data_IF_264564776591
#
_entry.id   IF_264564776591
#
_cell.length_a   1.000
_cell.length_b   1.000
_cell.length_c   1.000
_cell.angle_alpha   90.00
_cell.angle_beta   90.00
_cell.angle_gamma   90.00
#
_symmetry.space_group_name_H-M   'P 1'
#
loop_
_entity.id
_entity.type
_entity.pdbx_description
1 polymer ?
#
# COMPACT_ATOMS: atom_id res chain seq x y z
N UNK A 1 -20.51 -70.68 22.53
CA UNK A 1 -19.77 -69.84 24.48
C UNK A 1 -18.86 -68.55 23.56
N UNK A 2 -17.62 -69.41 22.55
CA UNK A 2 -16.90 -68.50 22.30
C UNK A 2 -17.31 -67.35 21.27
N UNK A 3 -17.81 -67.86 20.31
CA UNK A 3 -18.28 -66.65 19.20
C UNK A 3 -19.25 -65.85 19.67
N UNK A 4 -20.06 -65.68 20.57
CA UNK A 4 -20.73 -65.10 21.63
C UNK A 4 -20.11 -64.07 22.40
N UNK A 5 -19.14 -64.73 23.20
CA UNK A 5 -18.25 -63.75 23.84
C UNK A 5 -17.33 -62.58 22.83
N UNK A 6 -17.11 -63.24 21.60
CA UNK A 6 -16.12 -62.20 20.28
C UNK A 6 -16.83 -61.23 19.79
N UNK A 7 -18.57 -61.53 19.75
CA UNK A 7 -19.66 -60.87 19.47
C UNK A 7 -19.97 -59.66 20.41
N UNK A 8 -20.19 -60.21 21.97
CA UNK A 8 -20.55 -58.88 22.91
C UNK A 8 -19.37 -58.16 22.88
N UNK A 9 -18.10 -58.69 23.04
CA UNK A 9 -16.24 -57.65 23.03
C UNK A 9 -16.92 -56.87 21.99
N UNK A 10 -17.08 -57.17 20.34
CA UNK A 10 -17.01 -56.35 19.34
C UNK A 10 -18.09 -55.25 19.85
N UNK A 11 -19.58 -55.75 20.14
CA UNK A 11 -20.56 -54.95 20.36
C UNK A 11 -20.54 -53.68 21.13
N UNK A 12 -19.57 -54.29 22.81
CA UNK A 12 -19.00 -53.18 23.85
C UNK A 12 -17.92 -52.58 23.11
N UNK A 13 -16.88 -52.67 22.38
CA UNK A 13 -16.29 -51.84 21.85
C UNK A 13 -16.84 -50.94 20.76
N UNK A 14 -17.68 -51.26 19.87
CA UNK A 14 -18.06 -50.34 19.07
C UNK A 14 -18.96 -49.36 20.06
N UNK A 15 -19.28 -49.65 20.93
CA UNK A 15 -20.55 -48.62 21.82
C UNK A 15 -19.66 -47.70 22.38
N UNK A 16 -18.73 -47.69 23.02
CA UNK A 16 -17.65 -47.47 24.00
C UNK A 16 -16.70 -46.21 22.90
N UNK A 17 -16.30 -46.83 21.40
CA UNK A 17 -15.45 -46.07 20.59
C UNK A 17 -16.63 -44.59 19.88
N UNK A 18 -17.96 -45.54 19.55
CA UNK A 18 -19.08 -44.34 19.22
C UNK A 18 -19.40 -43.31 20.52
N UNK A 19 -19.38 -43.79 21.74
CA UNK A 19 -19.50 -42.96 22.54
C UNK A 19 -18.36 -41.70 23.13
N UNK A 20 -17.02 -42.31 22.87
CA UNK A 20 -15.88 -41.55 23.38
C UNK A 20 -15.77 -40.27 22.13
N UNK A 21 -16.55 -40.96 20.53
CA UNK A 21 -16.24 -40.09 19.50
C UNK A 21 -17.13 -38.73 19.50
N UNK A 22 -18.32 -39.30 20.08
CA UNK A 22 -19.25 -37.80 19.85
C UNK A 22 -19.02 -37.18 21.25
N UNK A 23 -18.97 -37.96 22.33
CA UNK A 23 -19.09 -36.55 23.80
C UNK A 23 -17.81 -36.45 23.96
N UNK A 24 -16.42 -36.79 23.26
CA UNK A 24 -15.02 -36.39 23.37
C UNK A 24 -14.71 -35.20 22.42
N UNK A 25 -14.59 -36.39 21.06
CA UNK A 25 -14.22 -35.72 19.95
C UNK A 25 -14.79 -34.65 18.92
N UNK A 26 -16.08 -35.19 18.86
CA UNK A 26 -16.89 -34.01 17.96
C UNK A 26 -17.11 -33.04 18.81
N UNK A 27 -17.05 -32.50 19.96
CA UNK A 27 -17.11 -31.74 20.83
C UNK A 27 -15.49 -30.26 20.64
N UNK A 28 -14.41 -31.28 20.47
CA UNK A 28 -12.99 -30.47 20.37
C UNK A 28 -13.13 -30.50 18.55
N UNK A 29 -13.95 -31.18 17.96
CA UNK A 29 -13.43 -31.26 16.67
C UNK A 29 -14.47 -30.37 15.56
N UNK A 30 -15.45 -29.47 16.61
CA UNK A 30 -16.83 -28.98 15.64
C UNK A 30 -16.95 -27.59 16.54
N UNK A 31 -15.87 -26.89 18.10
CA UNK A 31 -15.74 -25.70 18.24
C UNK A 31 -14.64 -25.49 17.52
N UNK A 32 -15.52 -23.93 16.97
CA UNK A 32 -14.54 -23.01 15.86
C UNK A 32 -14.11 -22.23 17.29
N UNK A 33 -12.32 -22.17 17.57
CA UNK A 33 -11.64 -21.97 18.47
C UNK A 33 -11.68 -20.12 18.45
N UNK A 34 -12.27 -19.75 17.80
CA UNK A 34 -12.85 -18.11 18.13
C UNK A 34 -13.55 -17.65 18.44
N UNK A 35 -14.87 -18.41 19.04
CA UNK A 35 -15.83 -18.55 20.04
C UNK A 35 -15.74 -19.23 21.00
N UNK A 36 -14.66 -19.57 21.51
CA UNK A 36 -14.91 -20.58 22.96
C UNK A 36 -15.41 -19.49 23.99
N UNK A 37 -16.31 -19.41 24.71
CA UNK A 37 -16.59 -19.45 25.99
C UNK A 37 -15.97 -20.19 27.12
N UNK A 38 -14.95 -18.77 27.93
CA UNK A 38 -14.26 -19.47 28.95
C UNK A 38 -15.29 -19.86 29.80
N UNK A 39 -16.49 -20.27 29.78
CA UNK A 39 -17.34 -20.88 30.76
C UNK A 39 -18.19 -22.35 30.03
N UNK A 40 -17.50 -22.30 28.92
CA UNK A 40 -18.06 -23.57 28.41
C UNK A 40 -17.41 -25.41 28.58
N UNK A 41 -16.09 -24.70 28.51
CA UNK A 41 -15.21 -25.70 28.32
C UNK A 41 -15.33 -27.33 29.27
N UNK A 42 -15.60 -28.10 28.87
CA UNK A 42 -16.08 -29.54 29.63
C UNK A 42 -15.25 -29.90 30.28
N UNK A 43 -13.35 -29.73 30.08
CA UNK A 43 -12.64 -30.17 30.83
C UNK A 43 -11.94 -29.45 31.28
N UNK A 44 -11.69 -29.33 32.71
CA UNK A 44 -10.86 -28.16 33.58
C UNK A 44 -9.62 -28.10 33.93
N UNK A 45 -9.09 -28.67 32.84
CA UNK A 45 -7.81 -28.95 32.18
C UNK A 45 -7.23 -28.16 31.59
N UNK A 46 -8.37 -27.86 30.55
CA UNK A 46 -7.80 -27.10 28.59
C UNK A 46 -8.21 -25.81 29.11
N UNK A 47 -9.03 -25.32 30.11
CA UNK A 47 -9.02 -23.37 31.04
C UNK A 47 -7.67 -22.93 30.46
N UNK A 48 -6.46 -23.23 30.87
CA UNK A 48 -5.58 -22.74 30.72
C UNK A 48 -5.22 -22.30 29.44
N UNK A 49 -5.11 -23.50 28.34
CA UNK A 49 -5.15 -23.46 26.90
C UNK A 49 -6.05 -22.84 26.43
N UNK A 50 -7.38 -22.41 26.52
CA UNK A 50 -8.52 -21.64 26.10
C UNK A 50 -8.26 -20.06 26.65
N UNK A 51 -7.78 -20.00 27.67
CA UNK A 51 -7.81 -18.43 28.15
C UNK A 51 -6.82 -18.22 27.71
N UNK A 52 -5.61 -18.88 27.24
CA UNK A 52 -4.11 -18.38 26.28
C UNK A 52 -4.60 -18.50 25.14
N UNK A 53 -4.91 -19.26 24.42
CA UNK A 53 -5.48 -19.00 23.24
C UNK A 53 -5.99 -17.62 22.54
N UNK A 54 -7.40 -17.46 23.72
CA UNK A 54 -8.37 -16.15 23.97
C UNK A 54 -7.38 -15.40 23.73
N UNK A 55 -6.53 -15.14 24.23
CA UNK A 55 -5.56 -13.72 24.72
C UNK A 55 -4.67 -13.61 23.75
N UNK A 56 -4.18 -14.45 23.21
CA UNK A 56 -3.53 -14.40 21.87
C UNK A 56 -4.17 -13.80 20.67
N UNK A 57 -5.18 -14.33 20.20
CA UNK A 57 -6.07 -14.52 19.34
C UNK A 57 -6.88 -12.53 19.62
N UNK A 58 -6.59 -12.06 20.72
CA UNK A 58 -7.44 -10.40 21.19
C UNK A 58 -6.03 -10.02 21.05
N UNK A 59 -4.85 -9.76 21.45
CA UNK A 59 -3.41 -9.23 20.67
C UNK A 59 -3.25 -9.48 19.26
N UNK A 60 -3.18 -10.46 18.81
CA UNK A 60 -3.79 -10.37 17.36
C UNK A 60 -4.54 -9.54 16.82
N UNK A 61 -5.78 -9.62 17.23
CA UNK A 61 -6.37 -8.76 16.62
C UNK A 61 -6.45 -7.48 16.90
N UNK A 62 -5.96 -7.21 17.59
CA UNK A 62 -5.35 -5.47 18.49
C UNK A 62 -4.43 -5.11 17.65
N UNK A 63 -3.72 -6.11 17.01
CA UNK A 63 -2.09 -5.62 16.45
C UNK A 63 -2.63 -5.40 15.16
N UNK A 64 -3.76 -6.15 14.23
CA UNK A 64 -4.27 -6.20 13.19
C UNK A 64 -4.78 -4.59 13.10
N UNK A 65 -5.75 -4.32 13.84
CA UNK A 65 -6.68 -3.26 13.85
C UNK A 65 -5.83 -2.28 14.11
N UNK A 66 -4.43 -2.24 14.94
CA UNK A 66 -3.39 -0.43 14.73
C UNK A 66 -2.67 -0.75 13.51
N UNK A 67 -2.48 -1.82 12.64
CA UNK A 67 -2.05 -1.91 11.27
C UNK A 67 -2.69 -0.98 10.76
N UNK A 68 -4.08 -1.45 10.17
CA UNK A 68 -5.23 -1.11 9.55
C UNK A 68 -5.44 0.30 9.65
N UNK A 69 -5.41 0.78 11.23
CA UNK A 69 -5.78 2.35 11.31
C UNK A 69 -4.21 3.13 10.90
N UNK A 70 -3.34 2.57 11.18
CA UNK A 70 -2.23 3.34 10.52
C UNK A 70 -1.92 3.11 9.02
N UNK A 71 -2.50 2.11 8.35
CA UNK A 71 -2.78 2.55 7.24
C UNK A 71 -3.60 3.16 6.38
N UNK A 72 -4.93 3.36 6.95
CA UNK A 72 -5.66 4.17 6.68
C UNK A 72 -5.00 5.51 6.93
N UNK A 73 -4.85 5.56 7.75
CA UNK A 73 -3.73 7.28 8.60
C UNK A 73 -3.22 7.75 7.11
N UNK A 74 -2.35 6.82 6.90
CA UNK A 74 -1.09 7.19 6.13
C UNK A 74 -2.09 7.17 4.37
N UNK A 75 -2.93 6.56 4.31
CA UNK A 75 -3.48 7.00 3.17
C UNK A 75 -4.58 8.37 2.66
N UNK A 76 -5.10 8.45 4.08
CA UNK A 76 -6.08 9.79 4.42
C UNK A 76 -5.36 11.25 4.06
N UNK A 77 -3.57 10.87 4.81
CA UNK A 77 -2.52 12.06 4.56
C UNK A 77 -2.56 11.98 2.61
N UNK A 78 -2.37 11.29 2.20
CA UNK A 78 -1.69 10.98 0.85
C UNK A 78 -2.69 11.14 0.28
N UNK A 79 -4.21 10.93 0.34
CA UNK A 79 -5.00 11.49 -0.40
C UNK A 79 -5.83 12.77 -0.23
N UNK A 80 -5.24 13.83 0.97
CA UNK A 80 -5.49 15.14 0.88
C UNK A 80 -4.46 16.16 0.50
N UNK A 81 -3.78 15.18 0.04
CA UNK A 81 -1.93 16.03 -0.36
C UNK A 81 -2.40 16.72 -1.82
N UNK A 82 -2.05 18.16 -2.12
CA UNK A 82 -2.00 18.50 -3.27
C UNK A 82 -0.97 18.34 -4.49
N UNK A 83 0.33 17.29 -4.07
CA UNK A 83 1.27 17.18 -4.41
C UNK A 83 0.74 15.59 -5.28
N UNK A 84 0.84 15.27 -6.19
CA UNK A 84 1.09 13.81 -6.85
C UNK A 84 2.37 13.14 -6.49
N UNK A 85 1.39 12.21 -5.81
CA UNK A 85 2.11 10.94 -5.43
C UNK A 85 2.65 9.43 -5.94
N UNK A 86 3.41 9.01 -6.47
CA UNK A 86 3.26 7.75 -6.89
C UNK A 86 4.49 6.79 -6.26
N UNK A 87 4.15 5.44 -5.95
CA UNK A 87 4.67 4.80 -5.53
C UNK A 87 4.97 3.46 -6.40
N UNK A 88 6.34 3.26 -6.66
CA UNK A 88 6.37 1.67 -7.62
C UNK A 88 7.22 0.64 -7.61
N UNK A 89 6.92 -0.67 -7.69
CA UNK A 89 7.84 -1.73 -7.01
C UNK A 89 9.09 -1.30 -8.07
N UNK A 90 9.95 -2.87 -7.89
CA UNK A 90 10.48 -3.01 -8.17
C UNK A 90 11.10 -3.52 -10.20
N UNK A 91 10.26 -3.30 -10.56
CA UNK A 91 9.00 -3.59 -12.17
C UNK A 91 8.88 -2.49 -12.37
N UNK A 92 8.51 -1.45 -11.88
CA UNK A 92 8.09 -0.11 -12.36
C UNK A 92 6.95 -0.11 -12.11
N UNK A 93 6.03 -1.09 -11.87
CA UNK A 93 4.81 -0.81 -11.88
C UNK A 93 3.91 -0.34 -10.34
N UNK A 94 2.91 0.09 -10.67
CA UNK A 94 1.95 0.96 -9.91
C UNK A 94 2.02 0.46 -8.33
N UNK A 95 2.32 0.78 -7.69
CA UNK A 95 1.80 0.20 -6.13
C UNK A 95 0.61 1.06 -5.59
N UNK A 96 1.04 2.22 -5.59
CA UNK A 96 0.38 3.25 -4.85
C UNK A 96 -0.18 4.35 -6.14
N UNK A 97 -0.89 5.32 -5.34
CA UNK A 97 -0.51 6.40 -6.46
C UNK A 97 -2.23 6.90 -5.49
N UNK A 98 -2.23 8.25 -5.66
CA UNK A 98 -3.12 9.53 -4.84
C UNK A 98 -3.84 10.57 -5.68
N UNK A 99 -4.52 10.48 -5.26
CA UNK A 99 -5.41 11.50 -5.98
C UNK A 99 -4.97 12.42 -7.07
N UNK A 100 -3.85 13.46 -6.47
CA UNK A 100 -3.45 14.05 -7.25
C UNK A 100 -2.75 14.07 -8.18
N UNK A 101 -1.67 12.40 -8.07
CA UNK A 101 -1.19 11.86 -8.80
C UNK A 101 -1.73 11.40 -10.01
N UNK A 102 -3.32 11.00 -9.99
CA UNK A 102 -4.20 10.77 -11.09
C UNK A 102 -4.28 11.72 -11.83
N UNK A 103 -5.17 12.97 -10.95
CA UNK A 103 -5.09 13.88 -12.16
C UNK A 103 -4.12 14.67 -12.77
N UNK A 104 -2.70 14.31 -12.39
CA UNK A 104 -1.49 14.94 -13.58
C UNK A 104 -1.38 13.42 -14.68
N UNK A 105 -1.80 12.50 -14.29
CA UNK A 105 -1.55 11.51 -15.18
C UNK A 105 -3.24 11.67 -16.17
N UNK A 106 -3.75 11.95 -15.72
CA UNK A 106 -5.05 11.77 -16.44
C UNK A 106 -5.94 10.56 -16.43
N UNK A 107 -5.97 9.86 -15.22
CA UNK A 107 -6.29 8.51 -14.91
C UNK A 107 -7.78 8.40 -14.35
N UNK A 108 -8.72 8.10 -15.01
CA UNK A 108 -10.32 7.98 -14.42
C UNK A 108 -10.33 7.04 -12.60
N UNK A 109 -9.32 6.41 -12.63
CA UNK A 109 -9.36 6.11 -11.40
C UNK A 109 -8.25 5.14 -11.11
N UNK A 110 -7.81 5.60 -8.86
CA UNK A 110 -6.64 5.10 -8.68
C UNK A 110 -6.44 3.47 -8.50
N UNK A 111 -7.63 2.74 -8.56
CA UNK A 111 -7.59 1.30 -8.41
C UNK A 111 -7.23 0.58 -9.61
N UNK A 112 -7.24 1.49 -10.52
CA UNK A 112 -7.39 0.40 -11.95
C UNK A 112 -6.06 0.44 -12.73
N UNK A 113 -5.20 1.16 -12.32
CA UNK A 113 -3.96 0.78 -12.69
C UNK A 113 -2.96 0.62 -11.42
N UNK A 114 -3.42 -0.13 -10.60
CA UNK A 114 -2.67 -0.91 -9.91
C UNK A 114 -1.87 -1.80 -10.53
N UNK A 115 -0.91 -2.07 -10.03
CA UNK A 115 0.26 -3.49 -10.39
C UNK A 115 -0.20 -2.97 -12.13
N UNK A 116 0.13 -1.93 -13.05
CA UNK A 116 0.35 -1.49 -13.84
C UNK A 116 1.55 -0.47 -14.09
N UNK A 117 1.71 -0.81 -15.22
CA UNK A 117 3.70 -0.51 -15.44
C UNK A 117 3.34 1.32 -16.10
N UNK A 118 4.04 2.06 -14.76
CA UNK A 118 4.09 3.98 -14.69
C UNK A 118 4.34 4.33 -16.35
N UNK A 119 5.09 3.46 -17.14
CA UNK A 119 5.57 4.03 -17.96
C UNK A 119 4.59 3.65 -19.93
N UNK A 120 4.03 2.54 -19.58
CA UNK A 120 2.79 2.28 -20.23
C UNK A 120 1.89 3.80 -20.38
N UNK A 121 1.44 4.01 -18.93
CA UNK A 121 0.53 5.46 -18.83
C UNK A 121 1.57 6.48 -19.07
N UNK A 122 2.34 6.96 -19.48
CA UNK A 122 2.89 7.59 -19.95
C UNK A 122 3.37 7.79 -21.44
N UNK A 123 2.87 6.75 -21.87
CA UNK A 123 2.90 6.73 -23.26
C UNK A 123 4.69 5.83 -24.16
N UNK A 124 5.25 5.25 -22.77
CA UNK A 124 6.75 4.94 -22.92
C UNK A 124 7.71 6.32 -23.18
N UNK A 125 7.49 7.24 -22.87
CA UNK A 125 8.23 8.39 -23.14
C UNK A 125 10.02 8.09 -22.40
N UNK A 126 10.77 8.78 -23.52
CA UNK A 126 12.50 7.65 -23.21
C UNK A 126 12.78 8.78 -22.12
N UNK A 127 12.67 10.09 -22.30
CA UNK A 127 13.17 10.72 -21.19
C UNK A 127 12.47 10.59 -19.60
N UNK A 128 11.11 10.27 -19.69
CA UNK A 128 10.82 9.94 -18.35
C UNK A 128 11.51 7.91 -17.92
N UNK A 129 11.35 7.32 -18.88
CA UNK A 129 12.07 6.17 -19.17
C UNK A 129 13.41 5.94 -18.04
N UNK A 130 14.57 6.83 -18.93
CA UNK A 130 15.85 6.90 -18.16
C UNK A 130 16.23 7.71 -17.10
N UNK A 131 15.03 8.79 -16.45
CA UNK A 131 14.90 8.90 -15.46
C UNK A 131 14.76 7.70 -14.44
N UNK A 132 13.16 6.92 -14.53
CA UNK A 132 13.10 5.79 -13.86
C UNK A 132 14.25 4.87 -13.81
N UNK A 133 15.37 4.72 -14.89
CA UNK A 133 16.46 3.66 -14.65
C UNK A 133 17.16 4.16 -14.21
N UNK A 134 17.84 5.34 -14.03
CA UNK A 134 18.17 6.24 -12.98
C UNK A 134 18.17 6.03 -11.38
N UNK A 135 16.55 6.07 -11.27
CA UNK A 135 16.24 5.70 -9.54
C UNK A 135 16.05 4.54 -9.07
N UNK A 136 16.39 3.59 -10.23
CA UNK A 136 16.82 2.20 -9.90
C UNK A 136 18.25 1.60 -9.78
N UNK A 137 19.20 2.60 -10.21
CA UNK A 137 20.35 2.41 -10.16
C UNK A 137 20.97 3.38 -8.76
N UNK A 138 19.78 3.79 -7.36
CA UNK A 138 19.88 4.23 -6.68
C UNK A 138 20.33 5.80 -6.69
N UNK A 139 19.88 6.81 -7.74
CA UNK A 139 20.54 8.25 -8.44
C UNK A 139 18.62 8.70 -7.35
N UNK A 140 19.04 10.12 -7.39
CA UNK A 140 17.89 10.77 -6.90
C UNK A 140 18.24 12.14 -7.79
N UNK A 141 16.84 12.50 -8.24
CA UNK A 141 16.64 13.90 -9.22
C UNK A 141 15.35 14.65 -9.68
N UNK A 142 15.37 15.40 -10.15
CA UNK A 142 13.94 16.13 -10.90
C UNK A 142 14.05 16.09 -12.36
N UNK A 143 13.22 16.32 -13.19
CA UNK A 143 12.73 16.58 -14.10
C UNK A 143 11.18 17.19 -14.84
N UNK A 144 11.47 17.86 -15.28
CA UNK A 144 9.59 18.50 -15.99
C UNK A 144 9.13 17.67 -16.70
N UNK A 145 7.74 17.50 -16.24
CA UNK A 145 6.73 16.61 -17.32
C UNK A 145 5.55 18.01 -17.60
N UNK A 146 5.67 18.00 -18.55
CA UNK A 146 4.44 19.18 -19.00
C UNK A 146 3.37 18.48 -19.80
N UNK A 147 2.09 18.91 -19.70
CA UNK A 147 0.72 18.48 -20.16
C UNK A 147 0.66 19.60 -21.21
N UNK A 148 -1.10 19.76 -21.92
CA UNK A 148 -1.03 20.68 -22.65
C UNK A 148 -1.40 21.97 -21.63
N UNK A 149 -1.80 21.93 -20.50
CA UNK A 149 -2.01 22.71 -19.49
C UNK A 149 -1.61 23.05 -18.42
N UNK A 150 -0.83 22.05 -17.79
CA UNK A 150 0.38 22.52 -16.71
C UNK A 150 1.79 21.70 -16.92
N UNK A 151 2.68 22.52 -16.10
CA UNK A 151 3.98 21.77 -15.90
C UNK A 151 4.65 21.71 -14.65
N UNK A 152 4.50 20.31 -14.50
CA UNK A 152 5.32 19.88 -12.89
C UNK A 152 6.23 19.49 -12.96
N UNK A 153 6.71 19.74 -11.68
CA UNK A 153 8.93 19.17 -11.73
C UNK A 153 8.28 17.80 -10.89
N UNK A 154 8.50 16.99 -11.19
CA UNK A 154 8.62 15.21 -10.56
C UNK A 154 10.20 14.83 -10.24
N UNK A 155 9.52 15.10 -8.85
CA UNK A 155 11.17 14.25 -8.17
C UNK A 155 11.03 12.74 -8.27
N UNK A 156 12.10 11.99 -8.11
CA UNK A 156 12.22 10.68 -8.15
C UNK A 156 13.21 10.15 -7.27
N UNK A 157 13.07 9.40 -6.22
CA UNK A 157 13.71 8.87 -5.24
C UNK A 157 13.50 6.76 -4.61
N UNK A 158 14.61 6.64 -5.04
CA UNK A 158 14.61 5.15 -4.71
C UNK A 158 14.38 5.13 -3.28
N UNK A 159 13.82 4.10 -2.94
CA UNK A 159 13.14 3.15 -1.56
C UNK A 159 14.23 2.23 -1.62
N UNK A 160 14.87 1.83 -0.41
CA UNK A 160 15.94 1.02 -0.18
C UNK A 160 15.71 0.24 1.24
N UNK A 161 15.72 -0.92 0.88
CA UNK A 161 15.69 -2.28 2.32
C UNK A 161 17.35 -2.29 2.58
N UNK A 162 17.63 -1.20 3.07
CA UNK A 162 19.19 -1.42 3.44
C UNK A 162 20.41 -1.50 2.36
N UNK A 163 20.53 -2.51 1.37
CA UNK A 163 21.32 -2.20 0.26
C UNK A 163 20.54 -2.39 -1.02
N UNK A 164 19.57 -3.18 -1.07
CA UNK A 164 18.54 -3.40 -2.26
C UNK A 164 18.02 -1.78 -2.55
N UNK A 165 17.85 -1.32 -3.88
CA UNK A 165 16.40 -0.23 -4.38
C UNK A 165 15.15 -1.65 -4.19
N UNK A 166 14.13 -1.14 -3.71
CA UNK A 166 13.17 -2.19 -3.79
C UNK A 166 11.92 -1.31 -4.07
N UNK A 167 11.88 -0.14 -4.73
CA UNK A 167 11.04 0.30 -5.35
C UNK A 167 11.38 2.03 -5.61
N UNK A 168 10.29 3.02 -6.26
CA UNK A 168 10.55 4.50 -6.61
C UNK A 168 9.47 4.89 -5.98
N UNK A 169 9.43 5.99 -5.30
CA UNK A 169 8.78 7.15 -4.73
C UNK A 169 8.79 8.13 -5.90
N UNK A 170 7.83 8.68 -6.66
CA UNK A 170 7.52 10.08 -7.41
C UNK A 170 6.97 11.29 -6.67
N UNK A 171 7.32 12.04 -7.01
CA UNK A 171 6.52 13.23 -5.80
C UNK A 171 6.36 13.89 -7.17
N UNK A 172 4.81 15.12 -7.23
CA UNK A 172 4.78 15.77 -8.79
C UNK A 172 4.53 17.36 -7.82
N UNK A 173 5.07 17.85 -8.58
CA UNK A 173 4.42 19.48 -8.05
C UNK A 173 4.25 20.31 -8.99
N UNK A 174 3.14 20.88 -9.36
CA UNK A 174 2.35 21.63 -10.14
C UNK A 174 3.20 23.21 -10.00
N UNK A 175 4.09 23.48 -11.00
CA UNK A 175 4.76 24.43 -11.33
C UNK A 175 4.44 25.72 -12.12
N UNK A 176 3.29 25.01 -12.77
CA UNK A 176 2.85 26.14 -13.90
C UNK A 176 2.60 27.91 -13.72
N UNK A 177 2.23 28.01 -12.54
CA UNK A 177 1.97 29.34 -12.03
C UNK A 177 3.60 29.97 -11.57
N UNK A 178 3.89 29.21 -10.66
CA UNK A 178 5.23 29.48 -10.96
C UNK A 178 6.52 30.30 -12.04
N UNK A 179 6.71 29.09 -12.55
CA UNK A 179 6.57 29.54 -14.20
C UNK A 179 6.61 30.55 -14.86
N UNK A 180 4.84 31.16 -15.16
CA UNK A 180 4.19 31.75 -15.68
C UNK A 180 4.56 33.33 -14.85
N UNK A 181 5.13 33.21 -13.61
CA UNK A 181 5.26 34.78 -12.55
C UNK A 181 6.60 35.14 -13.69
N UNK A 182 7.52 34.02 -13.56
CA UNK A 182 9.02 34.14 -13.83
C UNK A 182 8.81 34.58 -14.75
N UNK A 183 8.37 33.82 -16.04
CA UNK A 183 8.37 34.55 -17.11
C UNK A 183 7.59 36.21 -17.38
N UNK A 184 7.20 36.57 -16.79
CA UNK A 184 6.23 37.58 -16.47
C UNK A 184 7.39 39.31 -16.03
N UNK A 185 7.84 38.25 -14.95
CA UNK A 185 8.75 39.10 -14.39
C UNK A 185 10.21 39.41 -15.79
N UNK A 186 10.63 38.15 -16.11
CA UNK A 186 11.45 38.54 -16.64
C UNK A 186 11.14 39.24 -18.04
N UNK A 187 9.65 39.33 -18.59
CA UNK A 187 9.79 40.46 -19.79
C UNK A 187 9.60 41.94 -19.31
N UNK A 188 9.06 41.64 -17.92
CA UNK A 188 8.86 43.09 -17.36
C UNK A 188 9.93 43.86 -17.06
N UNK A 189 10.88 43.19 -16.73
CA UNK A 189 12.64 43.53 -16.37
C UNK A 189 13.29 43.54 -17.68
N UNK A 190 12.71 43.08 -18.99
CA UNK A 190 12.91 43.10 -20.02
C UNK A 190 12.64 44.44 -21.09
N UNK A 191 11.44 44.84 -20.56
CA UNK A 191 10.90 45.89 -21.59
C UNK A 191 11.32 47.13 -20.95
N UNK A 192 11.11 47.05 -19.09
CA UNK A 192 11.77 48.26 -18.19
C UNK A 192 13.19 48.72 -18.99
N UNK A 193 14.20 47.64 -19.18
CA UNK A 193 15.76 48.01 -19.52
C UNK A 193 15.47 48.41 -20.94
N UNK A 194 14.80 48.09 -21.82
CA UNK A 194 14.88 49.02 -23.14
C UNK A 194 14.01 49.77 -23.45
N UNK A 195 13.23 50.19 -22.36
CA UNK A 195 12.55 51.36 -22.12
C UNK A 195 13.17 52.54 -21.76
N UNK A 196 14.20 52.44 -20.68
CA UNK A 196 15.26 53.08 -20.08
C UNK A 196 16.04 53.18 -20.74
N UNK A 197 16.51 52.27 -21.62
CA UNK A 197 17.96 52.75 -22.89
C UNK A 197 17.98 53.69 -23.31
N UNK A 198 16.61 53.67 -24.44
CA UNK A 198 16.24 54.38 -25.45
C UNK A 198 16.36 56.32 -25.50
N UNK A 199 15.91 56.31 -24.44
CA UNK A 199 16.45 57.75 -23.72
C UNK A 199 17.64 58.47 -23.60
N UNK A 200 18.73 57.10 -22.34
CA UNK A 200 19.56 57.52 -22.20
C UNK A 200 20.72 57.05 -23.45
N UNK A 201 20.34 57.03 -25.03
CA UNK A 201 21.05 56.73 -25.92
C UNK A 201 20.74 57.90 -26.66
N UNK A 202 20.08 58.95 -26.47
CA UNK A 202 19.54 60.35 -27.13
C UNK A 202 19.66 61.19 -26.43
N UNK A 203 20.97 61.46 -25.31
CA UNK A 203 21.70 62.41 -24.74
C UNK A 203 22.84 62.54 -25.49
#
# INVERSE_FOLDING_TARGET
VLVFMCLLIYLLTAVISKRLTENIVAPIANTSFAEIDEQRSPYEELKPFISMISYQNREIKHQVERVKRQKLRLQAVSESMNEGLVVLDRDGNILSLNRAAARVLNLASTEAVKNTSLLKLTGNDPDFAAKLSAAYENKRGSFYYTTDTHTYELFYSPVNDGTNVIGVVILMFDMTEKIKNEQIRAEFTANVSHELKTPLTSI
#
